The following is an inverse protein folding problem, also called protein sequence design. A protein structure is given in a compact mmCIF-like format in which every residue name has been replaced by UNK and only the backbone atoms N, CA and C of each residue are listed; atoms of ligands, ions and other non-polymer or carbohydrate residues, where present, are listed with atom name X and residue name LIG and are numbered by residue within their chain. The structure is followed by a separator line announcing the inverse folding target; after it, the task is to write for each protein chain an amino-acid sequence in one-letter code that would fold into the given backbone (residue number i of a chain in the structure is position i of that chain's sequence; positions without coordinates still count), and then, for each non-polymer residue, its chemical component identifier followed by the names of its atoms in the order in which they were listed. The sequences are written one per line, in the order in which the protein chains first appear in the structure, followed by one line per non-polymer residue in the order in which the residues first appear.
data_IF_517901448318
#
_entry.id   IF_517901448318
#
_cell.length_a   1.000
_cell.length_b   1.000
_cell.length_c   1.000
_cell.angle_alpha   90.00
_cell.angle_beta   90.00
_cell.angle_gamma   90.00
#
_symmetry.space_group_name_H-M   'P 1'
#
loop_
_entity.id
_entity.type
_entity.pdbx_description
1 polymer ?
#
# COMPACT_ATOMS: atom_id res chain seq x y z
N UNK A 1 7.97 -33.36 16.48
CA UNK A 1 7.45 -32.76 17.81
C UNK A 1 7.75 -31.96 17.68
N UNK A 2 6.79 -30.57 18.37
CA UNK A 2 6.56 -29.13 18.45
C UNK A 2 8.18 -28.59 19.01
N UNK A 3 8.70 -28.17 18.51
CA UNK A 3 9.73 -27.61 19.37
C UNK A 3 9.93 -26.90 20.43
N UNK A 4 9.93 -26.94 21.77
CA UNK A 4 9.67 -26.23 23.29
C UNK A 4 10.97 -26.19 24.02
N UNK A 5 11.03 -25.15 24.23
CA UNK A 5 12.14 -24.57 25.31
C UNK A 5 11.88 -25.90 26.64
N UNK A 6 13.05 -26.16 27.07
CA UNK A 6 13.05 -26.79 28.15
C UNK A 6 13.22 -25.90 30.02
N UNK A 7 13.89 -24.36 29.13
CA UNK A 7 14.12 -23.31 30.58
C UNK A 7 13.92 -22.26 29.80
N UNK A 8 14.08 -21.06 30.83
CA UNK A 8 14.67 -19.86 29.84
C UNK A 8 16.05 -19.56 29.71
N UNK A 9 15.89 -18.61 28.49
CA UNK A 9 17.72 -18.46 27.40
C UNK A 9 17.70 -16.96 27.39
N UNK A 10 18.42 -16.52 28.01
CA UNK A 10 19.20 -15.08 27.51
C UNK A 10 20.13 -14.71 28.27
N UNK A 11 19.38 -13.15 28.95
CA UNK A 11 20.54 -12.26 29.71
C UNK A 11 20.18 -13.36 31.59
N UNK A 12 21.21 -13.04 32.18
CA UNK A 12 21.15 -14.31 33.32
C UNK A 12 21.87 -15.23 32.83
N UNK A 13 22.73 -16.40 34.25
CA UNK A 13 22.99 -17.48 34.17
C UNK A 13 22.48 -18.26 34.64
N UNK A 14 21.10 -18.42 35.05
CA UNK A 14 20.07 -19.25 35.48
C UNK A 14 19.17 -19.85 34.78
N UNK A 15 19.22 -20.58 33.87
CA UNK A 15 17.79 -21.59 33.63
C UNK A 15 18.95 -21.59 31.89
N UNK A 16 19.89 -21.03 31.31
CA UNK A 16 20.44 -21.47 29.75
C UNK A 16 20.85 -22.62 29.98
N UNK A 17 19.72 -23.78 29.32
CA UNK A 17 20.31 -25.16 29.03
C UNK A 17 20.74 -25.09 27.74
N UNK A 18 21.95 -25.80 27.90
CA UNK A 18 22.60 -25.79 26.57
C UNK A 18 21.92 -26.68 25.25
N UNK A 19 20.93 -26.96 24.95
CA UNK A 19 19.79 -27.29 23.57
C UNK A 19 19.18 -26.05 23.64
N UNK A 20 18.51 -25.49 24.65
CA UNK A 20 17.75 -24.65 24.70
C UNK A 20 18.55 -22.67 24.34
N UNK A 21 19.95 -22.75 24.60
CA UNK A 21 20.60 -21.83 24.25
C UNK A 21 20.86 -22.33 22.22
N UNK A 22 20.98 -23.56 22.05
CA UNK A 22 20.92 -23.65 20.49
C UNK A 22 20.04 -23.98 19.79
N UNK A 23 18.90 -23.81 19.72
CA UNK A 23 17.51 -23.42 19.65
C UNK A 23 17.72 -21.87 19.20
N UNK A 24 17.50 -21.29 20.35
CA UNK A 24 17.38 -20.05 20.22
C UNK A 24 18.19 -19.62 19.26
N UNK A 25 19.56 -19.98 19.33
CA UNK A 25 20.98 -19.28 18.65
C UNK A 25 20.56 -19.68 16.69
N UNK A 26 19.95 -21.34 16.98
CA UNK A 26 19.95 -21.56 15.85
C UNK A 26 18.73 -20.10 14.46
N UNK A 27 17.07 -20.29 15.55
CA UNK A 27 16.38 -19.37 14.80
C UNK A 27 17.18 -17.74 14.51
N UNK A 28 17.57 -17.09 15.51
CA UNK A 28 18.67 -15.95 15.30
C UNK A 28 19.58 -15.51 14.22
N UNK A 29 20.34 -16.46 13.89
CA UNK A 29 21.07 -16.97 12.97
C UNK A 29 19.92 -16.52 11.26
N UNK A 30 19.18 -17.92 11.49
CA UNK A 30 18.58 -17.70 10.10
C UNK A 30 18.13 -16.67 9.78
N UNK A 31 17.24 -15.57 11.26
CA UNK A 31 16.32 -14.95 11.37
C UNK A 31 16.97 -13.69 10.83
N UNK A 32 18.16 -13.11 11.53
CA UNK A 32 18.99 -12.16 11.00
C UNK A 32 19.72 -12.41 9.17
N UNK A 33 19.96 -13.72 9.24
CA UNK A 33 20.78 -13.51 7.61
C UNK A 33 18.98 -13.48 6.82
N UNK A 34 17.32 -13.60 7.12
CA UNK A 34 16.79 -13.27 6.18
C UNK A 34 16.43 -11.96 5.60
N UNK A 35 16.21 -11.16 7.31
CA UNK A 35 15.98 -9.99 7.42
C UNK A 35 17.13 -8.92 6.38
N UNK A 36 18.45 -9.40 5.73
CA UNK A 36 19.35 -8.47 5.46
C UNK A 36 19.81 -7.61 6.42
N UNK A 37 20.10 -7.93 7.43
CA UNK A 37 20.91 -6.76 8.14
C UNK A 37 22.39 -7.55 8.57
N UNK A 38 22.65 -6.55 7.24
CA UNK A 38 24.68 -6.85 7.34
C UNK A 38 25.29 -6.80 8.15
N UNK A 39 25.05 -6.26 9.52
CA UNK A 39 26.46 -6.04 10.74
C UNK A 39 25.75 -6.75 11.77
N UNK A 40 24.28 -7.21 12.04
CA UNK A 40 24.10 -8.06 12.68
C UNK A 40 23.99 -9.63 12.39
N UNK A 41 24.01 -9.90 11.45
CA UNK A 41 24.46 -11.25 10.36
C UNK A 41 25.93 -11.76 10.61
N UNK A 42 26.43 -11.03 11.22
CA UNK A 42 27.93 -11.28 10.90
C UNK A 42 28.29 -11.57 12.49
N UNK A 43 27.55 -10.72 13.22
CA UNK A 43 28.19 -11.11 14.83
C UNK A 43 27.08 -12.52 15.27
N UNK A 44 26.07 -13.09 14.78
CA UNK A 44 25.47 -13.84 15.27
C UNK A 44 25.96 -15.28 14.25
N UNK A 45 26.72 -15.47 13.46
CA UNK A 45 26.65 -16.04 12.94
C UNK A 45 28.46 -17.05 13.45
N UNK A 46 29.47 -16.06 14.05
CA UNK A 46 30.59 -16.12 14.53
C UNK A 46 30.93 -16.17 15.65
N UNK A 47 29.88 -16.57 16.92
CA UNK A 47 29.69 -16.66 18.23
C UNK A 47 29.12 -17.62 18.54
N UNK A 48 30.27 -18.48 19.33
CA UNK A 48 29.74 -19.74 19.81
C UNK A 48 29.14 -19.10 21.47
N UNK A 49 27.47 -18.25 21.29
CA UNK A 49 26.95 -17.97 22.29
C UNK A 49 26.50 -18.69 23.27
N UNK A 50 27.30 -20.05 23.82
CA UNK A 50 27.07 -21.09 24.59
C UNK A 50 26.83 -20.10 25.71
N UNK A 51 27.21 -19.08 26.46
CA UNK A 51 27.42 -18.52 27.60
C UNK A 51 27.60 -16.73 27.43
N UNK A 52 27.20 -16.07 26.67
CA UNK A 52 27.79 -14.46 25.95
C UNK A 52 27.01 -13.60 26.31
N UNK A 53 26.92 -12.54 26.99
CA UNK A 53 26.01 -11.16 27.25
C UNK A 53 25.54 -11.29 25.69
N UNK A 54 26.11 -11.26 24.77
CA UNK A 54 25.42 -10.87 23.39
C UNK A 54 23.90 -11.33 23.04
N UNK A 55 23.97 -12.78 23.23
CA UNK A 55 22.73 -13.45 22.84
C UNK A 55 21.61 -13.15 23.66
N UNK A 56 21.66 -12.39 24.70
CA UNK A 56 20.89 -11.34 25.33
C UNK A 56 20.16 -10.11 24.96
N UNK A 57 21.41 -9.31 24.52
CA UNK A 57 21.47 -7.99 22.96
C UNK A 57 20.78 -8.48 21.91
N UNK A 58 21.01 -9.95 21.37
CA UNK A 58 20.21 -10.21 20.19
C UNK A 58 18.88 -10.26 20.65
N UNK A 59 18.26 -11.43 21.09
CA UNK A 59 16.93 -11.28 22.28
C UNK A 59 16.21 -9.58 22.56
N UNK A 60 17.09 -9.15 23.02
CA UNK A 60 16.82 -7.88 23.38
C UNK A 60 16.25 -6.65 22.23
N UNK A 61 17.07 -7.03 20.91
CA UNK A 61 17.32 -6.17 20.60
C UNK A 61 15.58 -6.97 18.91
N UNK A 62 15.91 -7.78 19.53
CA UNK A 62 14.46 -9.12 18.82
C UNK A 62 12.90 -8.27 19.28
N UNK A 63 12.91 -8.47 20.60
CA UNK A 63 11.92 -7.77 21.41
C UNK A 63 11.27 -6.50 21.53
N UNK A 64 12.56 -5.49 20.98
CA UNK A 64 12.53 -4.34 20.60
C UNK A 64 11.76 -4.26 19.05
N UNK A 65 12.22 -4.72 18.20
CA UNK A 65 12.23 -4.97 16.62
C UNK A 65 10.41 -5.65 16.76
N UNK A 66 10.26 -6.58 17.64
CA UNK A 66 9.07 -7.00 17.33
C UNK A 66 8.26 -6.13 18.24
N UNK A 67 8.42 -5.14 19.23
CA UNK A 67 7.31 -4.30 19.90
C UNK A 67 6.88 -5.25 21.26
N UNK A 68 7.59 -6.15 21.58
CA UNK A 68 7.36 -7.11 23.05
C UNK A 68 7.15 -6.14 24.18
N UNK A 69 5.97 -6.02 24.92
CA UNK A 69 6.14 -5.75 26.05
C UNK A 69 7.13 -5.60 27.38
N UNK A 70 7.92 -6.78 26.85
CA UNK A 70 9.38 -6.69 28.32
C UNK A 70 10.18 -6.57 27.11
N UNK A 71 11.27 -5.85 26.98
CA UNK A 71 12.55 -5.93 26.68
C UNK A 71 13.98 -6.33 27.06
N UNK A 72 13.99 -7.56 27.78
CA UNK A 72 14.90 -7.67 29.01
C UNK A 72 15.99 -8.67 28.49
N UNK A 73 16.17 -9.15 27.41
CA UNK A 73 16.99 -10.06 26.26
C UNK A 73 16.88 -11.20 26.72
N UNK A 74 15.33 -12.09 27.58
CA UNK A 74 15.43 -13.05 28.06
C UNK A 74 13.79 -13.84 27.15
N UNK A 75 13.87 -15.06 26.88
CA UNK A 75 13.02 -15.91 26.59
C UNK A 75 12.66 -16.41 27.46
N UNK A 76 11.30 -16.80 28.12
CA UNK A 76 10.96 -18.03 28.87
C UNK A 76 10.27 -18.55 28.01
N UNK A 77 10.47 -20.14 28.85
CA UNK A 77 9.26 -20.83 27.95
C UNK A 77 7.87 -20.46 28.08
N UNK A 78 7.45 -21.00 26.72
CA UNK A 78 5.79 -20.38 26.32
C UNK A 78 5.67 -19.08 26.72
N UNK A 79 6.56 -17.94 27.20
CA UNK A 79 6.65 -16.60 27.24
C UNK A 79 6.22 -15.67 26.21
N UNK A 80 5.66 -14.71 25.77
CA UNK A 80 5.63 -14.13 24.59
C UNK A 80 6.49 -14.06 23.64
N UNK A 81 7.94 -13.33 24.08
CA UNK A 81 9.14 -13.50 23.42
C UNK A 81 8.88 -15.20 22.40
N UNK A 82 9.30 -16.00 22.83
CA UNK A 82 8.90 -17.77 22.55
C UNK A 82 7.67 -18.11 21.65
N UNK A 83 6.46 -17.34 22.22
CA UNK A 83 5.23 -17.27 21.11
C UNK A 83 5.47 -16.38 19.81
N UNK A 84 6.36 -15.38 19.65
CA UNK A 84 6.66 -14.75 18.48
C UNK A 84 7.61 -15.18 17.87
N UNK A 85 8.87 -16.13 18.36
CA UNK A 85 9.49 -16.55 17.73
C UNK A 85 8.65 -17.66 17.12
N UNK A 86 8.09 -18.74 18.07
CA UNK A 86 7.39 -20.15 16.60
C UNK A 86 6.25 -19.14 15.60
N UNK A 87 5.87 -18.17 16.11
CA UNK A 87 5.19 -17.07 15.29
C UNK A 87 5.91 -17.07 13.56
N UNK A 88 7.18 -16.34 14.17
CA UNK A 88 8.01 -15.98 12.93
C UNK A 88 8.49 -17.00 11.89
N UNK A 89 8.17 -18.17 12.66
CA UNK A 89 8.71 -20.08 11.85
C UNK A 89 7.73 -19.98 10.65
N UNK A 90 6.48 -20.22 11.60
CA UNK A 90 5.53 -20.24 10.83
C UNK A 90 4.92 -19.20 9.95
N UNK A 91 5.51 -18.12 9.94
CA UNK A 91 4.66 -17.20 9.14
C UNK A 91 5.62 -17.16 7.93
N UNK A 92 7.13 -17.73 8.04
CA UNK A 92 8.15 -16.87 7.33
C UNK A 92 8.61 -18.10 6.65
N UNK A 93 8.01 -18.73 5.24
CA UNK A 93 7.86 -19.92 4.52
C UNK A 93 9.55 -20.43 3.94
N UNK A 94 10.58 -19.27 4.14
CA UNK A 94 11.63 -19.07 3.74
C UNK A 94 13.18 -19.25 4.27
N UNK A 95 12.65 -19.10 6.42
CA UNK A 95 13.00 -19.39 7.39
C UNK A 95 13.85 -20.43 7.47
N UNK A 96 14.32 -21.46 7.13
CA UNK A 96 15.21 -22.96 6.93
C UNK A 96 16.00 -22.71 8.18
N UNK A 97 15.55 -23.13 9.97
CA UNK A 97 16.30 -23.44 11.02
C UNK A 97 16.84 -24.69 11.06
N UNK A 98 17.94 -24.97 10.68
CA UNK A 98 18.56 -26.05 11.23
C UNK A 98 18.24 -27.34 12.20
N UNK A 99 17.56 -28.43 12.52
CA UNK A 99 17.01 -28.93 13.63
C UNK A 99 15.85 -28.79 13.75
N UNK A 100 14.79 -27.45 13.43
CA UNK A 100 13.41 -26.98 13.59
C UNK A 100 12.43 -28.49 12.31
N UNK A 101 11.81 -29.28 13.17
CA UNK A 101 11.19 -29.68 12.30
C UNK A 101 9.46 -29.27 11.68
N UNK A 102 9.44 -28.51 11.03
CA UNK A 102 8.39 -27.39 10.64
C UNK A 102 6.94 -27.48 11.24
N UNK A 103 6.53 -26.79 12.57
CA UNK A 103 5.36 -26.95 12.73
C UNK A 103 4.72 -26.83 11.56
N UNK A 104 3.63 -28.06 10.68
CA UNK A 104 3.03 -27.16 9.54
C UNK A 104 1.52 -26.56 9.99
N UNK A 105 1.37 -25.48 9.57
CA UNK A 105 0.48 -24.48 9.60
C UNK A 105 -0.73 -25.64 9.54
N UNK A 106 -1.46 -25.30 10.32
CA UNK A 106 -2.86 -25.87 10.26
C UNK A 106 -3.85 -24.77 9.24
N UNK A 107 -4.79 -25.46 8.21
CA UNK A 107 -5.43 -24.99 7.36
C UNK A 107 -6.09 -23.42 8.07
N UNK A 108 -5.50 -22.07 8.06
CA UNK A 108 -5.88 -21.00 7.74
C UNK A 108 -6.30 -20.64 6.18
N UNK A 109 -7.23 -20.89 5.71
CA UNK A 109 -7.26 -20.06 4.49
C UNK A 109 -6.73 -18.97 4.16
N UNK A 110 -5.53 -18.76 4.36
CA UNK A 110 -5.39 -17.13 4.14
C UNK A 110 -4.69 -16.40 3.13
N UNK A 111 -4.60 -14.95 3.04
CA UNK A 111 -4.18 -14.65 1.73
C UNK A 111 -2.93 -14.94 1.71
N UNK A 112 -2.87 -15.70 0.21
CA UNK A 112 -1.22 -15.98 -0.48
C UNK A 112 -0.98 -14.98 -1.23
N UNK A 113 0.39 -14.68 -0.66
CA UNK A 113 1.07 -13.80 -1.58
C UNK A 113 1.97 -14.76 -2.59
N UNK A 114 2.05 -13.81 -3.71
CA UNK A 114 2.36 -14.17 -4.97
C UNK A 114 3.48 -12.70 -5.10
N UNK A 115 4.81 -13.11 -5.95
CA UNK A 115 5.86 -12.30 -6.08
C UNK A 115 5.96 -12.49 -7.41
N UNK A 116 5.60 -13.12 -7.99
CA UNK A 116 5.68 -13.11 -9.62
C UNK A 116 5.07 -12.05 -10.18
N UNK A 117 5.60 -11.22 -10.63
CA UNK A 117 5.34 -10.30 -11.93
C UNK A 117 4.94 -10.69 -13.24
N UNK A 118 3.78 -10.74 -12.84
CA UNK A 118 3.01 -11.49 -14.52
C UNK A 118 2.99 -11.50 -15.57
N UNK A 119 3.75 -11.11 -16.49
CA UNK A 119 4.52 -11.45 -17.35
C UNK A 119 3.30 -10.79 -18.75
N UNK A 120 2.22 -10.43 -18.63
CA UNK A 120 1.36 -10.36 -19.03
C UNK A 120 0.15 -8.98 -19.08
N UNK A 121 1.18 -8.39 -18.09
CA UNK A 121 0.75 -6.85 -17.87
C UNK A 121 1.11 -5.72 -18.83
N UNK A 122 -0.16 -5.14 -19.66
CA UNK A 122 0.25 -4.73 -20.97
C UNK A 122 0.13 -2.92 -20.17
N UNK A 123 1.08 -2.19 -20.68
CA UNK A 123 0.76 -0.68 -20.44
C UNK A 123 0.17 -0.40 -21.49
N UNK A 124 -1.06 -0.07 -21.73
CA UNK A 124 -2.07 0.57 -22.15
C UNK A 124 -2.05 1.76 -22.20
N UNK A 125 -1.27 2.38 -22.00
CA UNK A 125 -1.84 4.25 -21.73
C UNK A 125 -0.28 4.73 -22.21
N UNK A 126 0.41 3.87 -22.79
CA UNK A 126 1.81 4.53 -23.13
C UNK A 126 2.54 5.26 -22.26
N UNK A 127 4.16 5.29 -21.78
CA UNK A 127 4.40 5.94 -20.47
C UNK A 127 4.14 7.33 -20.63
N UNK A 128 3.22 7.97 -20.29
CA UNK A 128 3.06 9.39 -20.44
C UNK A 128 4.10 10.19 -19.61
N UNK A 129 4.39 11.61 -20.10
CA UNK A 129 5.03 12.29 -19.69
C UNK A 129 4.24 13.02 -18.15
N UNK A 130 5.54 13.04 -16.82
CA UNK A 130 5.39 13.09 -15.63
C UNK A 130 5.66 14.31 -14.93
N UNK A 131 4.82 14.84 -14.17
CA UNK A 131 4.55 16.48 -13.58
C UNK A 131 6.31 16.12 -12.73
N UNK A 132 6.91 17.07 -13.50
CA UNK A 132 8.43 17.96 -12.73
C UNK A 132 8.26 17.86 -11.71
N UNK A 133 7.31 19.34 -10.86
CA UNK A 133 6.99 19.61 -10.20
C UNK A 133 5.45 19.26 -9.20
N UNK A 134 5.86 17.96 -8.72
CA UNK A 134 4.01 17.84 -8.51
C UNK A 134 3.68 19.12 -7.49
N UNK A 135 4.39 19.76 -6.50
CA UNK A 135 4.05 20.42 -5.03
C UNK A 135 3.51 21.87 -6.05
N UNK A 136 3.70 22.08 -7.26
CA UNK A 136 3.68 23.44 -7.98
C UNK A 136 2.38 23.31 -8.43
N UNK A 137 1.50 22.15 -8.47
CA UNK A 137 0.49 21.74 -8.84
C UNK A 137 -0.93 22.88 -8.16
N UNK A 138 -0.72 23.11 -7.17
CA UNK A 138 -1.60 23.68 -6.13
C UNK A 138 -1.33 25.13 -6.26
N UNK A 139 0.09 25.92 -6.62
CA UNK A 139 0.24 26.94 -6.34
C UNK A 139 0.69 28.00 -8.10
N UNK A 140 1.36 27.13 -8.76
CA UNK A 140 1.63 27.44 -10.07
C UNK A 140 0.29 26.90 -11.39
N UNK A 141 0.03 28.20 -12.48
CA UNK A 141 -0.80 27.89 -13.20
C UNK A 141 0.18 27.06 -14.39
N UNK A 142 1.03 27.41 -14.70
CA UNK A 142 1.40 26.56 -15.91
C UNK A 142 2.26 25.71 -14.98
N UNK A 143 2.10 24.37 -15.59
CA UNK A 143 3.07 23.26 -15.36
C UNK A 143 3.70 22.52 -16.55
N UNK A 144 4.65 22.02 -15.74
CA UNK A 144 5.97 21.34 -16.73
C UNK A 144 6.18 20.09 -16.17
N UNK A 145 6.51 19.44 -17.72
CA UNK A 145 6.21 18.04 -17.60
C UNK A 145 7.16 17.93 -18.46
N UNK A 146 7.89 16.02 -18.17
CA UNK A 146 9.09 15.66 -18.59
C UNK A 146 9.27 14.31 -17.88
N UNK A 147 10.29 13.86 -18.38
CA UNK A 147 10.83 12.08 -18.08
C UNK A 147 11.73 12.54 -16.72
N UNK A 148 10.76 11.57 -15.92
CA UNK A 148 11.58 11.46 -14.53
C UNK A 148 12.33 10.18 -14.15
N UNK A 149 13.15 10.11 -13.55
CA UNK A 149 14.35 8.89 -13.53
C UNK A 149 13.73 8.19 -12.18
N UNK A 150 12.63 6.83 -12.88
CA UNK A 150 12.05 5.90 -12.08
C UNK A 150 12.75 5.70 -10.74
N UNK A 151 12.46 5.41 -9.55
CA UNK A 151 12.98 5.34 -8.21
C UNK A 151 12.63 3.39 -8.61
N UNK A 152 13.36 2.72 -7.85
CA UNK A 152 12.74 1.28 -8.01
C UNK A 152 11.34 1.04 -6.85
N UNK A 153 10.72 0.49 -7.54
CA UNK A 153 9.43 -0.18 -7.09
C UNK A 153 8.98 -1.87 -7.34
N UNK A 154 8.86 -2.38 -5.55
CA UNK A 154 8.14 -3.53 -5.59
C UNK A 154 6.82 -3.39 -5.78
N UNK A 155 6.54 -4.95 -6.09
CA UNK A 155 5.07 -5.37 -6.47
C UNK A 155 4.76 -6.74 -6.19
N UNK A 156 3.42 -6.75 -5.79
CA UNK A 156 3.09 -8.60 -5.26
C UNK A 156 1.77 -8.24 -5.50
N UNK A 157 1.09 -9.64 -5.42
CA UNK A 157 -0.30 -9.64 -4.84
C UNK A 157 -0.75 -10.82 -4.24
N UNK A 158 -1.72 -10.82 -3.74
CA UNK A 158 -1.98 -11.66 -2.92
C UNK A 158 -2.89 -12.49 -3.58
N UNK A 159 -3.28 -13.89 -3.33
CA UNK A 159 -4.24 -14.45 -3.83
C UNK A 159 -5.36 -14.61 -2.76
N UNK A 160 -6.96 -14.06 -2.64
CA UNK A 160 -7.71 -13.99 -1.83
C UNK A 160 -8.10 -15.16 -1.46
N UNK A 161 -8.56 -15.58 0.00
CA UNK A 161 -9.83 -16.69 -0.22
C UNK A 161 -10.60 -17.08 -1.44
N UNK A 162 -10.95 -18.37 -1.52
CA UNK A 162 -11.85 -18.81 -2.83
C UNK A 162 -13.28 -18.48 -2.62
N UNK A 163 -13.46 -18.01 -1.28
CA UNK A 163 -15.01 -17.49 -1.05
C UNK A 163 -15.23 -15.98 -0.79
N UNK A 164 -13.98 -15.36 -1.39
CA UNK A 164 -14.09 -14.04 -1.80
C UNK A 164 -14.53 -13.81 -2.94
N UNK A 165 -15.02 -12.84 -3.41
CA UNK A 165 -15.12 -12.22 -4.40
C UNK A 165 -14.62 -11.35 -4.58
N UNK A 166 -13.63 -10.66 -4.26
CA UNK A 166 -12.48 -9.67 -4.61
C UNK A 166 -10.88 -10.97 -4.64
N UNK A 167 -10.66 -11.35 -5.82
CA UNK A 167 -10.10 -12.83 -6.12
C UNK A 167 -7.99 -12.40 -5.86
N UNK A 168 -8.11 -11.02 -6.17
CA UNK A 168 -6.47 -11.03 -5.87
C UNK A 168 -6.51 -9.05 -5.26
N UNK A 169 -5.41 -9.18 -4.52
CA UNK A 169 -5.11 -7.90 -4.08
C UNK A 169 -3.65 -7.58 -4.56
N UNK A 170 -3.89 -6.46 -5.84
CA UNK A 170 -2.42 -5.72 -6.12
C UNK A 170 -1.77 -5.19 -4.93
N UNK A 171 -0.41 -4.93 -4.57
CA UNK A 171 0.48 -4.42 -3.82
C UNK A 171 1.55 -3.93 -4.67
N UNK A 172 1.97 -2.41 -4.44
CA UNK A 172 3.22 -2.04 -5.00
C UNK A 172 3.78 -1.16 -4.07
N UNK A 173 4.86 -1.08 -3.89
CA UNK A 173 5.88 -0.15 -2.48
C UNK A 173 6.86 0.51 -3.50
N UNK A 174 7.35 1.33 -2.77
CA UNK A 174 9.54 1.75 -2.90
C UNK A 174 9.69 0.47 -2.65
N UNK A 175 10.93 0.90 -3.70
CA UNK A 175 12.24 -0.77 -3.36
C UNK A 175 12.54 -0.76 -1.65
N UNK A 176 12.49 -1.58 -1.30
CA UNK A 176 12.97 -2.20 0.36
C UNK A 176 12.17 -0.83 1.20
N UNK A 177 10.77 -0.41 0.89
CA UNK A 177 10.18 0.01 2.37
C UNK A 177 9.64 -1.28 3.11
N UNK A 178 9.90 -0.90 4.53
CA UNK A 178 9.88 -1.73 5.49
C UNK A 178 8.88 -1.41 6.33
N UNK A 179 8.61 -0.10 6.68
CA UNK A 179 7.79 0.60 7.49
C UNK A 179 7.12 1.79 6.32
N UNK A 180 5.84 1.91 6.46
CA UNK A 180 4.84 2.45 5.66
C UNK A 180 4.39 3.64 6.44
N UNK A 181 4.15 5.08 5.99
CA UNK A 181 3.70 6.10 6.40
C UNK A 181 2.01 5.85 6.86
N UNK A 182 1.62 5.24 5.40
CA UNK A 182 0.43 4.84 5.41
C UNK A 182 -0.19 3.82 4.14
N UNK A 183 -1.02 3.41 4.23
CA UNK A 183 -1.71 2.08 3.01
C UNK A 183 -2.46 2.77 2.31
N UNK A 184 -2.62 3.11 0.99
CA UNK A 184 -3.43 3.59 -0.06
C UNK A 184 -4.05 2.83 -0.82
N UNK A 185 -5.43 2.65 -0.80
CA UNK A 185 -6.61 1.73 -1.05
C UNK A 185 -7.07 2.52 -2.27
N UNK A 186 -6.83 2.31 -3.44
CA UNK A 186 -7.26 2.64 -4.57
C UNK A 186 -8.18 1.89 -5.44
N UNK A 187 -9.85 2.70 -5.28
CA UNK A 187 -10.70 2.11 -6.07
C UNK A 187 -11.15 2.20 -7.36
N UNK A 188 -10.63 1.43 -8.40
CA UNK A 188 -10.70 1.71 -10.02
C UNK A 188 -12.26 1.40 -10.56
N UNK A 189 -12.29 1.83 -11.49
CA UNK A 189 -14.22 2.15 -11.84
C UNK A 189 -14.01 0.08 -12.53
N UNK A 190 -15.80 0.17 -11.95
CA UNK A 190 -16.38 -1.07 -12.58
C UNK A 190 -16.22 -1.83 -14.07
N UNK A 191 -15.65 -3.00 -14.01
CA UNK A 191 -15.56 -3.40 -15.34
C UNK A 191 -16.99 -4.37 -15.39
N UNK A 192 -17.21 -3.79 -16.95
CA UNK A 192 -18.03 -4.30 -17.91
C UNK A 192 -17.46 -5.45 -18.63
N UNK A 193 -18.34 -6.37 -18.78
CA UNK A 193 -18.01 -7.53 -19.81
C UNK A 193 -17.82 -7.30 -20.97
N UNK A 194 -16.25 -6.79 -21.70
CA UNK A 194 -15.51 -6.76 -22.56
C UNK A 194 -15.42 -7.94 -23.42
N UNK A 195 -15.69 -8.63 -24.07
CA UNK A 195 -15.22 -10.00 -24.70
C UNK A 195 -13.14 -10.10 -24.74
N UNK A 196 -13.06 -11.00 -24.59
CA UNK A 196 -11.34 -11.28 -24.04
C UNK A 196 -10.83 -10.82 -22.73
N UNK A 197 -11.33 -9.69 -22.46
CA UNK A 197 -10.97 -9.54 -21.21
C UNK A 197 -12.11 -9.54 -19.39
N UNK A 198 -11.00 -10.11 -18.49
CA UNK A 198 -11.80 -10.21 -17.56
C UNK A 198 -12.78 -12.28 -17.52
N UNK A 199 -12.33 -12.39 -18.73
CA UNK A 199 -12.97 -14.34 -19.42
C UNK A 199 -12.38 -15.04 -18.42
N UNK A 200 -10.76 -14.96 -17.05
CA UNK A 200 -10.35 -16.04 -16.55
C UNK A 200 -9.97 -15.47 -15.55
N UNK A 201 -9.54 -15.86 -14.37
CA UNK A 201 -9.32 -15.23 -13.08
C UNK A 201 -7.59 -14.83 -13.60
N UNK A 202 -6.88 -14.92 -14.31
CA UNK A 202 -5.90 -14.67 -14.92
C UNK A 202 -6.03 -13.38 -15.21
N UNK A 203 -7.25 -12.97 -16.31
CA UNK A 203 -7.05 -11.63 -17.12
C UNK A 203 -7.64 -10.62 -16.10
N UNK A 204 -8.32 -10.62 -14.92
CA UNK A 204 -8.63 -10.14 -13.57
C UNK A 204 -7.43 -9.36 -13.16
N UNK A 205 -6.15 -10.48 -13.15
CA UNK A 205 -4.82 -9.80 -12.51
C UNK A 205 -4.37 -9.12 -13.70
N UNK A 206 -4.10 -9.37 -14.80
CA UNK A 206 -3.48 -8.86 -15.97
C UNK A 206 -4.43 -7.53 -16.25
N UNK A 207 -5.85 -7.23 -16.49
CA UNK A 207 -6.35 -6.07 -16.85
C UNK A 207 -7.27 -5.65 -15.50
N UNK A 208 -7.19 -6.13 -14.39
CA UNK A 208 -7.46 -5.56 -13.47
C UNK A 208 -6.83 -4.71 -12.40
N UNK A 209 -5.73 -5.67 -12.33
CA UNK A 209 -4.70 -4.92 -11.39
C UNK A 209 -3.63 -4.28 -12.57
N UNK A 210 -2.89 -5.19 -13.39
CA UNK A 210 -1.83 -4.31 -14.28
C UNK A 210 -2.13 -3.46 -14.70
N UNK A 211 -3.69 -3.45 -15.33
CA UNK A 211 -4.23 -1.77 -15.90
C UNK A 211 -3.82 -0.44 -15.05
N UNK A 212 -4.11 -0.31 -14.00
CA UNK A 212 -3.82 0.57 -12.85
C UNK A 212 -2.34 0.71 -12.14
N UNK A 213 -1.64 -0.58 -11.82
CA UNK A 213 -0.29 -0.74 -11.51
C UNK A 213 0.54 0.18 -12.84
N UNK A 214 0.68 -0.82 -13.69
CA UNK A 214 1.93 -0.43 -14.92
C UNK A 214 0.74 0.96 -16.08
N UNK A 215 -0.85 0.66 -16.18
CA UNK A 215 -1.38 0.95 -17.37
C UNK A 215 -1.80 2.50 -16.93
N UNK A 216 -3.33 2.66 -17.33
CA UNK A 216 -3.58 4.13 -16.70
C UNK A 216 -3.67 4.84 -15.59
N UNK A 217 -2.91 4.49 -15.06
CA UNK A 217 -2.80 4.68 -13.35
C UNK A 217 -1.01 5.30 -13.13
N UNK A 218 -0.58 4.60 -13.68
CA UNK A 218 0.74 4.25 -13.63
C UNK A 218 1.29 4.48 -11.60
N UNK A 219 0.73 3.19 -11.56
CA UNK A 219 1.04 3.71 -9.53
C UNK A 219 2.06 3.25 -9.44
N UNK A 220 2.90 2.27 -9.93
CA UNK A 220 4.01 1.96 -9.74
C UNK A 220 4.71 3.06 -10.01
N UNK A 221 5.08 3.70 -11.36
CA UNK A 221 5.76 5.21 -11.44
C UNK A 221 5.78 6.34 -10.37
N UNK A 222 4.56 6.32 -9.82
CA UNK A 222 3.83 7.74 -9.33
C UNK A 222 4.63 7.58 -8.06
N UNK A 223 4.17 6.69 -7.75
CA UNK A 223 5.32 5.51 -6.36
C UNK A 223 6.32 5.96 -6.42
N UNK A 224 6.99 5.85 -7.21
CA UNK A 224 8.62 5.61 -7.17
C UNK A 224 8.92 7.29 -7.44
N UNK A 225 8.39 7.91 -8.07
CA UNK A 225 8.47 9.95 -8.18
C UNK A 225 7.97 10.46 -7.09
N UNK A 226 6.81 10.09 -6.00
CA UNK A 226 6.46 10.48 -4.91
C UNK A 226 7.50 10.41 -4.19
N UNK A 227 8.52 9.68 -3.43
CA UNK A 227 9.41 9.72 -2.78
C UNK A 227 8.57 9.51 -1.13
N UNK A 228 7.68 9.27 -1.53
CA UNK A 228 6.79 9.08 -0.42
C UNK A 228 6.75 7.20 0.39
N UNK A 229 6.57 7.56 2.16
CA UNK A 229 6.60 6.06 2.31
C UNK A 229 5.13 5.67 2.55
N UNK A 230 4.88 5.32 1.10
CA UNK A 230 3.37 4.74 0.94
C UNK A 230 3.40 3.36 0.44
N UNK A 231 2.80 2.50 0.74
CA UNK A 231 2.23 1.17 0.18
C UNK A 231 0.55 1.58 -0.80
N UNK A 232 0.75 0.95 -1.74
CA UNK A 232 -0.29 0.99 -2.77
C UNK A 232 -1.06 -0.05 -3.02
N UNK A 233 -2.32 -0.40 -2.43
CA UNK A 233 -2.82 -1.55 -2.53
C UNK A 233 -4.57 -1.62 -3.37
N UNK A 234 -4.41 -2.18 -4.57
CA UNK A 234 -5.12 -2.26 -6.11
C UNK A 234 -6.44 -3.40 -5.49
N UNK A 235 -7.48 -3.11 -4.85
CA UNK A 235 -8.20 -4.69 -5.03
C UNK A 235 -8.90 -4.70 -6.28
N UNK A 236 -9.19 -6.27 -6.97
CA UNK A 236 -9.11 -6.44 -7.89
C UNK A 236 -11.07 -6.53 -8.64
N UNK A 237 -10.97 -5.96 -9.12
CA UNK A 237 -12.69 -5.37 -9.83
C UNK A 237 -13.08 -6.99 -9.31
N UNK A 238 -14.76 -6.68 -9.58
CA UNK A 238 -15.56 -7.75 -9.61
C UNK A 238 -16.75 -7.45 -10.53
N UNK A 239 -16.77 -8.12 -11.09
CA UNK A 239 -18.39 -8.20 -12.00
C UNK A 239 -19.97 -7.49 -10.83
N UNK A 240 -20.28 -6.63 -11.68
CA UNK A 240 -21.36 -6.26 -10.18
C UNK A 240 -21.23 -5.40 -9.59
N UNK A 241 -19.76 -5.10 -9.27
CA UNK A 241 -19.65 -3.62 -8.47
C UNK A 241 -19.40 -3.62 -6.96
N UNK A 242 -19.66 -4.84 -6.13
CA UNK A 242 -19.11 -4.51 -4.86
C UNK A 242 -18.39 -5.74 -4.34
N UNK A 243 -17.34 -5.16 -3.38
CA UNK A 243 -16.00 -6.57 -3.12
C UNK A 243 -16.03 -6.36 -1.37
N UNK A 244 -15.59 -7.42 -1.27
CA UNK A 244 -14.84 -7.55 0.47
C UNK A 244 -14.64 -6.03 0.79
N UNK A 245 -14.10 -5.50 -0.18
CA UNK A 245 -13.32 -4.16 0.05
C UNK A 245 -14.12 -2.99 0.08
N UNK A 246 -15.97 -3.09 0.37
CA UNK A 246 -16.89 -1.91 0.33
C UNK A 246 -18.06 -2.85 1.09
N UNK A 247 -17.70 -3.73 1.38
CA UNK A 247 -18.67 -4.39 1.88
C UNK A 247 -18.18 -5.16 3.93
N UNK A 248 -17.12 -5.89 3.67
CA UNK A 248 -16.93 -6.54 4.89
C UNK A 248 -15.37 -6.15 5.31
N UNK A 249 -15.83 -4.99 6.53
CA UNK A 249 -14.36 -4.82 7.73
C UNK A 249 -13.29 -5.49 7.96
N UNK A 250 -14.03 -6.28 8.32
CA UNK A 250 -13.17 -7.71 9.01
C UNK A 250 -11.94 -8.49 7.81
N UNK A 251 -12.67 -8.56 6.53
CA UNK A 251 -11.56 -8.89 5.65
C UNK A 251 -10.93 -7.86 5.11
N UNK A 252 -11.46 -6.52 5.02
CA UNK A 252 -9.95 -5.99 4.58
C UNK A 252 -8.73 -5.16 5.67
N UNK A 253 -9.69 -5.54 7.17
CA UNK A 253 -8.38 -5.25 7.91
C UNK A 253 -7.43 -6.25 8.23
N UNK A 254 -7.82 -7.56 8.05
CA UNK A 254 -6.97 -9.28 7.90
C UNK A 254 -6.26 -8.77 6.54
N UNK A 255 -6.57 -8.39 5.68
CA UNK A 255 -5.88 -7.74 4.32
C UNK A 255 -4.48 -6.99 4.32
N UNK A 256 -5.13 -5.99 5.26
CA UNK A 256 -3.55 -4.60 5.14
C UNK A 256 -2.77 -5.23 6.44
N UNK A 257 -3.68 -5.73 7.58
CA UNK A 257 -2.55 -6.25 8.58
C UNK A 257 -1.53 -7.20 7.91
N UNK A 258 -1.86 -7.78 6.67
CA UNK A 258 -1.13 -8.97 6.64
C UNK A 258 -0.33 -8.47 5.46
N UNK A 259 -0.50 -7.41 4.95
CA UNK A 259 0.39 -6.64 3.48
C UNK A 259 1.08 -5.44 4.35
N UNK A 260 0.72 -5.42 5.71
CA UNK A 260 2.19 -4.62 7.04
C UNK A 260 2.71 -5.15 7.31
N UNK A 261 2.10 -6.94 7.98
CA UNK A 261 3.06 -7.75 8.28
C UNK A 261 4.49 -7.77 7.25
N UNK A 262 3.56 -8.64 5.74
CA UNK A 262 4.80 -9.13 4.99
C UNK A 262 5.78 -7.95 4.57
N UNK A 263 5.52 -6.42 5.02
CA UNK A 263 6.69 -5.33 4.66
C UNK A 263 7.46 -4.91 5.78
N UNK A 264 6.58 -5.40 6.76
CA UNK A 264 7.85 -5.47 8.48
C UNK A 264 8.47 -6.96 8.53
N UNK A 265 7.87 -7.75 7.92
CA UNK A 265 8.60 -9.24 8.35
C UNK A 265 8.05 -9.64 9.71
N UNK A 266 7.18 -8.94 10.16
CA UNK A 266 6.51 -9.38 11.29
C UNK A 266 5.13 -8.98 11.20
N UNK A 267 4.55 -10.51 12.31
CA UNK A 267 3.19 -10.57 12.22
C UNK A 267 2.45 -9.24 13.17
N UNK A 268 1.39 -8.42 12.23
CA UNK A 268 0.60 -7.18 13.17
C UNK A 268 -0.82 -7.46 13.10
N UNK A 269 -1.53 -7.27 14.16
CA UNK A 269 -2.84 -7.09 13.79
C UNK A 269 -3.68 -5.54 13.10
N UNK A 270 -2.13 -4.80 13.09
CA UNK A 270 -2.69 -3.22 12.73
C UNK A 270 -1.73 -2.97 11.48
N UNK A 271 -1.92 -1.99 11.35
CA UNK A 271 -1.29 -1.32 10.10
C UNK A 271 -1.59 0.09 10.20
N UNK A 272 -0.51 0.96 9.56
CA UNK A 272 -0.63 2.21 9.10
C UNK A 272 -1.86 3.26 8.75
N UNK A 273 -1.80 4.57 8.87
CA UNK A 273 -2.89 5.39 8.34
C UNK A 273 -3.36 5.00 7.03
N UNK A 274 -4.70 5.51 6.59
CA UNK A 274 -5.20 5.08 5.29
C UNK A 274 -5.28 6.66 4.26
N UNK A 275 -5.09 6.02 3.26
CA UNK A 275 -5.30 6.77 2.37
C UNK A 275 -6.06 6.43 1.27
N UNK A 276 -7.58 7.24 1.09
CA UNK A 276 -8.44 6.74 0.05
C UNK A 276 -8.50 7.26 -1.35
N UNK A 277 -8.28 6.52 -2.72
CA UNK A 277 -8.64 6.70 -3.66
C UNK A 277 -9.56 6.28 -4.43
N UNK A 278 -10.32 7.13 -5.38
CA UNK A 278 -11.32 6.53 -6.39
C UNK A 278 -11.19 7.26 -7.58
N UNK A 279 -11.26 6.48 -8.76
CA UNK A 279 -11.39 6.61 -10.03
C UNK A 279 -12.56 6.26 -10.58
N UNK A 280 -13.49 7.68 -11.32
CA UNK A 280 -14.63 7.00 -12.23
C UNK A 280 -15.61 6.50 -11.21
N UNK A 281 -16.21 4.92 -11.47
CA UNK A 281 -17.19 4.48 -10.53
C UNK A 281 -16.67 4.04 -9.48
N UNK A 282 -15.35 3.76 -8.97
CA UNK A 282 -14.66 3.61 -7.92
C UNK A 282 -15.04 4.77 -6.97
N UNK A 283 -15.55 5.72 -7.16
CA UNK A 283 -15.78 6.66 -5.82
C UNK A 283 -17.04 6.32 -5.55
N UNK A 284 -18.20 4.96 -5.70
CA UNK A 284 -19.33 5.33 -5.25
C UNK A 284 -18.89 3.41 -4.17
N UNK A 285 -17.25 3.01 -4.75
CA UNK A 285 -16.81 1.89 -3.60
C UNK A 285 -16.23 2.96 -2.36
N UNK A 286 -15.84 4.00 -2.51
CA UNK A 286 -15.16 4.84 -1.58
C UNK A 286 -16.47 5.20 -0.47
N UNK A 287 -17.78 5.79 -1.13
CA UNK A 287 -19.10 6.00 -0.60
C UNK A 287 -19.12 4.90 0.35
N UNK A 288 -19.75 3.69 -0.74
CA UNK A 288 -19.59 2.02 0.56
C UNK A 288 -18.78 1.77 1.14
N UNK A 289 -17.15 2.09 1.58
CA UNK A 289 -16.62 2.23 2.52
C UNK A 289 -16.57 3.15 3.71
N UNK A 290 -17.28 4.40 3.28
CA UNK A 290 -17.69 5.21 4.52
C UNK A 290 -18.39 4.64 5.36
N UNK A 291 -19.85 4.08 4.79
CA UNK A 291 -20.57 3.82 5.05
C UNK A 291 -20.50 2.59 5.62
N UNK A 292 -19.90 1.86 5.57
CA UNK A 292 -19.49 0.40 5.61
C UNK A 292 -17.96 -0.23 6.87
N UNK A 293 -17.24 0.70 6.88
CA UNK A 293 -15.95 0.31 7.60
C UNK A 293 -16.12 1.71 8.97
N UNK A 294 -16.47 1.38 9.48
CA UNK A 294 -16.79 2.42 10.74
C UNK A 294 -15.42 2.66 11.61
N UNK A 295 -14.87 1.43 12.07
CA UNK A 295 -13.28 1.52 12.37
C UNK A 295 -12.25 1.80 12.07
N UNK A 296 -12.29 1.52 10.15
CA UNK A 296 -11.20 1.80 9.75
C UNK A 296 -11.28 3.04 8.91
N UNK A 297 -12.80 3.59 8.74
CA UNK A 297 -13.15 5.18 8.33
C UNK A 297 -12.33 6.00 9.37
N UNK A 298 -12.21 5.83 10.89
CA UNK A 298 -11.13 6.29 11.28
C UNK A 298 -9.59 6.87 11.36
N UNK A 299 -9.33 5.66 10.90
CA UNK A 299 -7.89 5.77 10.12
C UNK A 299 -7.45 6.30 9.09
N UNK A 300 -8.79 6.75 7.97
CA UNK A 300 -8.59 7.62 6.74
C UNK A 300 -8.12 9.11 6.88
N UNK A 301 -7.14 9.12 6.54
CA UNK A 301 -6.44 11.03 6.62
C UNK A 301 -6.23 11.39 5.55
N UNK A 302 -6.74 10.84 4.49
CA UNK A 302 -6.48 11.60 2.88
C UNK A 302 -7.58 10.87 2.10
N UNK A 303 -8.32 11.32 1.50
CA UNK A 303 -9.45 11.02 -0.06
C UNK A 303 -9.37 11.37 -0.87
N UNK A 304 -9.06 10.85 -2.18
CA UNK A 304 -8.17 11.19 -3.71
C UNK A 304 -9.08 11.16 -4.88
N UNK A 305 -9.88 12.21 -5.25
CA UNK A 305 -10.99 12.21 -6.26
C UNK A 305 -10.43 12.50 -7.18
N UNK A 306 -9.91 11.25 -8.41
CA UNK A 306 -9.47 11.75 -9.41
C UNK A 306 -10.22 12.55 -10.71
N UNK A 307 -11.61 12.02 -11.38
CA UNK A 307 -12.42 12.68 -11.91
C UNK A 307 -13.83 12.30 -11.63
N UNK A 308 -14.56 12.38 -10.33
CA UNK A 308 -15.55 11.95 -10.09
C UNK A 308 -16.70 13.33 -10.50
N UNK A 309 -16.10 14.80 -9.98
CA UNK A 309 -16.62 15.83 -10.59
C UNK A 309 -16.96 15.90 -12.29
N UNK A 310 -16.47 14.95 -12.52
CA UNK A 310 -16.75 14.60 -14.13
C UNK A 310 -18.44 13.75 -14.46
N UNK A 311 -18.17 12.82 -13.68
CA UNK A 311 -18.79 11.95 -13.87
C UNK A 311 -20.57 12.26 -12.96
N UNK A 312 -21.18 12.69 -13.89
CA UNK A 312 -22.39 13.24 -13.36
C UNK A 312 -22.89 12.70 -12.15
N UNK A 313 -23.40 11.31 -11.85
CA UNK A 313 -24.18 10.48 -10.82
C UNK A 313 -23.18 10.83 -9.72
N UNK A 314 -21.60 10.45 -9.74
CA UNK A 314 -20.60 10.48 -9.23
C UNK A 314 -20.32 11.96 -8.14
N UNK A 315 -20.65 13.14 -9.25
CA UNK A 315 -20.41 14.68 -8.30
C UNK A 315 -21.49 14.96 -7.37
N UNK A 316 -22.06 13.67 -6.92
CA UNK A 316 -23.26 13.44 -5.59
C UNK A 316 -22.25 13.10 -4.64
N UNK A 317 -21.68 12.25 -4.85
CA UNK A 317 -20.84 11.78 -3.75
C UNK A 317 -19.92 12.83 -2.62
N UNK A 318 -20.73 12.82 -1.61
CA UNK A 318 -20.47 13.70 -0.74
C UNK A 318 -18.99 13.64 -0.12
N UNK A 319 -17.90 14.04 -0.75
CA UNK A 319 -16.50 14.28 0.23
C UNK A 319 -16.54 15.22 1.62
N UNK A 320 -16.88 16.01 1.63
CA UNK A 320 -17.18 16.77 3.22
C UNK A 320 -17.87 16.06 4.63
N UNK A 321 -17.63 14.85 3.92
CA UNK A 321 -18.28 13.75 5.48
C UNK A 321 -16.84 13.19 5.72
N UNK A 322 -15.96 13.04 4.76
CA UNK A 322 -14.53 12.67 5.04
C UNK A 322 -13.54 14.02 5.73
N UNK A 323 -14.06 15.21 5.03
CA UNK A 323 -13.52 15.97 5.49
C UNK A 323 -14.04 16.62 7.22
N UNK A 324 -15.32 16.25 7.61
CA UNK A 324 -15.54 16.58 8.60
C UNK A 324 -14.92 16.01 9.63
N UNK A 325 -14.43 14.53 9.47
CA UNK A 325 -13.85 13.53 9.90
C UNK A 325 -12.37 14.06 10.02
N UNK A 326 -11.83 15.06 9.36
CA UNK A 326 -10.45 15.32 9.85
C UNK A 326 -10.09 14.73 8.18
N UNK A 327 -10.59 14.34 7.69
CA UNK A 327 -9.24 13.40 6.31
C UNK A 327 -9.26 14.46 5.47
N UNK A 328 -8.04 15.02 4.75
CA UNK A 328 -7.50 15.85 4.03
C UNK A 328 -8.46 15.36 2.69
N UNK A 329 -9.12 16.19 2.07
CA UNK A 329 -9.71 15.57 0.73
C UNK A 329 -9.44 16.52 -0.42
N UNK A 330 -8.37 15.67 -1.48
CA UNK A 330 -7.85 15.70 -2.76
C UNK A 330 -9.15 15.77 -3.97
N UNK A 331 -9.84 16.86 -4.84
CA UNK A 331 -10.49 16.67 -5.96
C UNK A 331 -9.90 17.29 -7.18
N UNK A 332 -9.75 16.20 -8.32
CA UNK A 332 -9.27 16.74 -9.22
C UNK A 332 -10.04 16.78 -9.95
N UNK A 333 -9.87 18.06 -10.84
CA UNK A 333 -11.21 18.95 -11.84
C UNK A 333 -11.12 19.44 -12.37
N UNK A 334 -10.97 19.25 -14.37
CA UNK A 334 -11.10 19.70 -15.13
C UNK A 334 -12.24 20.96 -15.50
N UNK A 335 -11.88 21.70 -16.77
CA UNK A 335 -12.45 22.05 -17.69
C UNK A 335 -14.06 22.19 -17.34
N UNK A 336 -14.61 21.41 -16.77
CA UNK A 336 -16.50 21.58 -16.24
C UNK A 336 -16.12 22.32 -15.44
N UNK A 337 -15.70 22.39 -14.29
CA UNK A 337 -16.18 23.90 -13.15
C UNK A 337 -14.85 23.63 -12.34
N UNK A 338 -14.77 24.12 -11.10
CA UNK A 338 -15.05 25.75 -11.27
C UNK A 338 -14.68 26.39 -12.25
N UNK A 339 -15.47 27.31 -12.70
CA UNK A 339 -15.28 28.52 -13.86
C UNK A 339 -14.65 29.40 -13.16
N UNK A 340 -13.92 29.74 -13.84
CA UNK A 340 -12.94 31.55 -13.00
C UNK A 340 -14.32 32.43 -12.97
N UNK A 341 -14.10 33.10 -12.15
CA UNK A 341 -15.33 34.43 -12.22
C UNK A 341 -14.61 35.64 -13.27
N UNK A 342 -15.81 36.30 -13.34
CA UNK A 342 -15.28 37.37 -14.51
C UNK A 342 -13.94 38.36 -14.07
N UNK A 343 -13.35 38.19 -12.55
CA UNK A 343 -12.03 39.26 -12.24
C UNK A 343 -11.07 38.28 -12.07
N UNK A 344 -11.33 36.93 -11.94
CA UNK A 344 -10.09 36.03 -11.69
C UNK A 344 -9.11 35.91 -12.54
N UNK A 345 -8.24 36.45 -12.33
CA UNK A 345 -6.63 36.37 -12.92
C UNK A 345 -6.42 34.36 -12.73
N UNK A 346 -5.34 34.04 -13.24
CA UNK A 346 -4.81 32.65 -12.96
C UNK A 346 -4.80 31.89 -11.49
N UNK A 347 -4.06 33.56 -11.07
CA UNK A 347 -3.14 33.24 -9.30
C UNK A 347 -4.51 33.44 -8.90
N UNK A 348 -5.49 34.45 -8.91
CA UNK A 348 -6.77 34.48 -8.32
C UNK A 348 -7.58 33.35 -8.11
N UNK A 349 -8.19 32.60 -8.99
CA UNK A 349 -8.77 31.26 -9.44
C UNK A 349 -8.38 30.60 -8.77
N UNK A 350 -6.84 30.17 -9.02
CA UNK A 350 -6.44 29.02 -8.16
C UNK A 350 -6.25 28.76 -6.95
N UNK A 351 -5.45 30.38 -6.29
CA UNK A 351 -5.73 30.90 -4.82
C UNK A 351 -6.88 30.36 -4.21
N UNK A 352 -8.69 30.99 -4.76
CA UNK A 352 -9.81 30.55 -4.16
C UNK A 352 -10.25 28.71 -4.62
N UNK A 353 -10.09 28.53 -5.30
CA UNK A 353 -9.98 26.89 -5.58
C UNK A 353 -9.53 25.68 -4.24
N UNK A 354 -8.33 26.21 -3.97
CA UNK A 354 -7.35 25.47 -3.84
C UNK A 354 -7.56 25.66 -1.96
N UNK A 355 -7.90 26.92 -1.45
CA UNK A 355 -8.61 27.50 0.06
C UNK A 355 -9.76 26.57 0.51
N UNK A 356 -10.43 25.87 -0.25
CA UNK A 356 -11.44 25.18 0.07
C UNK A 356 -12.05 23.99 0.36
N UNK A 357 -12.48 23.66 1.08
CA UNK A 357 -12.84 21.95 1.38
C UNK A 357 -13.95 21.59 1.17
N UNK A 358 -14.21 20.06 0.54
CA UNK A 358 -13.18 19.65 -0.54
C UNK A 358 -12.23 20.63 -0.80
N UNK A 359 -10.29 20.41 -1.07
CA UNK A 359 -9.99 21.04 -1.67
C UNK A 359 -9.86 20.59 -3.45
N UNK A 360 -10.18 21.48 -3.88
CA UNK A 360 -10.37 21.23 -5.37
C UNK A 360 -9.04 22.07 -6.21
N UNK A 361 -8.66 20.77 -7.40
CA UNK A 361 -7.25 21.21 -8.28
C UNK A 361 -8.03 21.18 -9.42
N UNK A 362 -8.02 22.80 -9.81
CA UNK A 362 -8.84 22.48 -11.38
C UNK A 362 -7.56 22.26 -12.27
N UNK A 363 -8.04 21.74 -12.98
CA UNK A 363 -6.98 20.94 -14.36
C UNK A 363 -7.77 20.95 -15.72
N UNK A 364 -7.72 22.65 -15.73
CA UNK A 364 -8.23 23.15 -16.92
C UNK A 364 -7.15 22.58 -18.45
N UNK A 365 -8.08 22.17 -19.84
CA UNK A 365 -6.91 22.27 -20.86
C UNK A 365 -5.52 22.84 -20.96
N UNK A 366 -5.27 24.44 -20.86
CA UNK A 366 -4.80 25.08 -20.27
C UNK A 366 -4.10 25.25 -19.48
N UNK A 367 -4.06 24.60 -18.44
CA UNK A 367 -2.54 24.21 -18.05
C UNK A 367 -1.80 23.12 -18.35
N UNK A 368 -2.40 22.06 -19.29
CA UNK A 368 -2.02 20.89 -20.00
C UNK A 368 -1.42 20.51 -20.94
N UNK A 369 -1.45 21.75 -21.64
CA UNK A 369 -1.73 22.14 -23.08
C UNK A 369 -0.02 22.08 -23.69
N UNK A 370 1.11 21.86 -22.82
CA UNK A 370 2.30 21.43 -22.79
C UNK A 370 2.68 20.02 -22.57
N UNK A 371 1.46 18.97 -22.17
CA UNK A 371 1.56 17.96 -21.82
C UNK A 371 1.76 17.44 -23.61
N UNK A 372 3.20 16.71 -23.78
CA UNK A 372 3.17 15.88 -25.59
C UNK A 372 2.18 15.35 -26.07
N UNK A 373 1.26 14.35 -25.61
CA UNK A 373 0.51 13.83 -26.03
C UNK A 373 -0.98 14.34 -25.92
N UNK A 374 -0.97 15.79 -25.09
CA UNK A 374 -2.56 16.67 -25.14
C UNK A 374 -2.86 16.57 -26.31
N UNK A 375 -2.83 16.72 -27.79
CA UNK A 375 -3.40 16.85 -29.37
C UNK A 375 -4.47 15.58 -29.54
N UNK A 376 -3.70 14.24 -28.51
CA UNK A 376 -4.83 12.80 -28.73
C UNK A 376 -6.22 13.28 -28.15
N UNK A 377 -5.57 14.08 -26.94
CA UNK A 377 -7.19 14.78 -26.33
C UNK A 377 -8.09 15.30 -27.16
N UNK A 378 -7.33 16.27 -27.95
CA UNK A 378 -8.63 17.34 -28.38
C UNK A 378 -9.51 16.01 -29.63
N UNK A 379 -8.99 15.22 -29.92
CA UNK A 379 -9.67 14.12 -30.62
C UNK A 379 -11.15 13.20 -30.00
N UNK A 380 -10.31 13.26 -28.29
CA UNK A 380 -11.69 12.76 -27.55
C UNK A 380 -12.92 13.91 -27.23
N UNK A 381 -14.12 13.61 -27.12
CA UNK A 381 -15.04 14.61 -26.68
C UNK A 381 -14.09 15.96 -24.96
N UNK A 382 -14.30 17.03 -25.61
CA UNK A 382 -13.19 17.97 -24.62
C UNK A 382 -13.19 17.32 -22.98
N UNK A 383 -14.20 17.06 -22.05
CA UNK A 383 -14.06 16.49 -20.93
C UNK A 383 -13.40 14.90 -21.11
N UNK A 384 -13.73 14.51 -21.22
CA UNK A 384 -13.36 12.81 -21.24
C UNK A 384 -11.94 12.47 -21.82
N UNK A 385 -10.89 13.24 -22.21
CA UNK A 385 -9.17 12.73 -22.25
C UNK A 385 -9.46 13.12 -20.77
N UNK A 386 -9.56 13.79 -19.75
CA UNK A 386 -9.19 13.69 -18.31
C UNK A 386 -9.15 13.05 -17.47
N UNK A 387 -10.39 12.36 -17.91
CA UNK A 387 -10.50 10.99 -17.31
C UNK A 387 -9.44 9.78 -17.60
N UNK A 388 -8.96 9.49 -18.80
CA UNK A 388 -7.75 9.03 -19.26
C UNK A 388 -6.57 9.57 -18.75
N UNK A 389 -5.96 10.72 -19.03
CA UNK A 389 -4.64 11.65 -18.28
C UNK A 389 -4.33 12.09 -16.60
N UNK A 390 -5.65 12.20 -16.28
CA UNK A 390 -5.84 13.13 -15.14
C UNK A 390 -5.06 11.53 -13.91
N UNK A 391 -5.77 10.43 -14.07
CA UNK A 391 -5.27 9.47 -12.55
C UNK A 391 -3.83 8.61 -12.86
N UNK A 392 -3.43 8.87 -14.37
CA UNK A 392 -2.26 8.44 -15.19
C UNK A 392 -0.74 9.40 -14.52
N UNK A 393 -0.74 11.22 -14.04
CA UNK A 393 -0.02 11.70 -13.15
C UNK A 393 -0.17 12.85 -12.23
N UNK A 394 -1.29 12.47 -11.57
CA UNK A 394 -2.06 12.82 -10.13
C UNK A 394 -1.78 12.33 -9.04
N UNK A 395 -1.26 11.03 -9.05
CA UNK A 395 -1.20 10.53 -7.65
C UNK A 395 0.37 11.18 -7.25
N UNK A 396 0.95 11.11 -7.89
CA UNK A 396 2.44 11.64 -7.68
C UNK A 396 1.94 13.11 -6.82
N UNK A 397 1.60 13.83 -7.19
CA UNK A 397 0.94 15.10 -6.36
C UNK A 397 0.01 14.87 -4.97
N UNK A 398 -0.91 14.07 -5.07
CA UNK A 398 -1.60 13.58 -4.02
C UNK A 398 -1.32 14.02 -2.89
N UNK A 399 0.32 12.28 -3.07
CA UNK A 399 1.04 11.50 -1.85
C UNK A 399 1.86 13.16 -1.80
N UNK A 400 2.49 13.74 -2.56
CA UNK A 400 3.63 15.54 -2.18
C UNK A 400 2.45 15.65 -1.40
N UNK A 401 1.21 16.10 -1.50
CA UNK A 401 -0.02 17.06 -1.11
C UNK A 401 -0.36 16.59 0.31
N UNK A 402 -0.17 15.56 0.77
CA UNK A 402 -0.94 14.62 1.95
C UNK A 402 0.36 15.30 3.16
N UNK A 403 -0.31 16.50 3.79
CA UNK A 403 0.50 16.79 4.97
C UNK A 403 0.60 15.71 5.93
N UNK A 404 0.30 14.68 5.99
CA UNK A 404 0.09 13.67 7.07
C UNK A 404 2.04 13.08 6.48
N UNK A 405 2.45 12.78 5.67
CA UNK A 405 3.08 12.40 4.56
C UNK A 405 4.75 12.23 5.09
N UNK A 406 5.51 11.91 5.56
CA UNK A 406 6.51 12.79 5.64
C UNK A 406 7.35 12.74 4.61
#
# INVERSE_FOLDING_TARGET
MAVELSGAVGRGSAGNAPRDVGLVQAFFTAYLAHIRDPQLAIAAGWTAMVYDPSLGDIIAWFQTRRRLPVVDGRIDRGGRTWREILTVIRTTPQLVIPGWVDPQPGPTQDFVKRTDRSSGFQDTAQSLPQLLFPSRLSTHWEMEWGAATDAPVDFWYYECPSSARCQFIGVAAPANLVDADALLIFFHHPIHQEPGKYDSRQSYLDWGIGDYMIGRMQVMRQLALSGKRVAVVVPAPVQGGRTEFTSDESFVRRALARIDSDMLGIETDDFPDLILAGYSGGLKDLDDFYNNMPTLRSKVRAVIDFDGALVGPLAKINLRNWATLGAQVLRYKGSASPLPGPKDDKGAFLNRVMTGNPRTIPLAFERWARHDNIWQAKAMQPTWWMHHYIPTCMLQHALVSCSFLK
#
